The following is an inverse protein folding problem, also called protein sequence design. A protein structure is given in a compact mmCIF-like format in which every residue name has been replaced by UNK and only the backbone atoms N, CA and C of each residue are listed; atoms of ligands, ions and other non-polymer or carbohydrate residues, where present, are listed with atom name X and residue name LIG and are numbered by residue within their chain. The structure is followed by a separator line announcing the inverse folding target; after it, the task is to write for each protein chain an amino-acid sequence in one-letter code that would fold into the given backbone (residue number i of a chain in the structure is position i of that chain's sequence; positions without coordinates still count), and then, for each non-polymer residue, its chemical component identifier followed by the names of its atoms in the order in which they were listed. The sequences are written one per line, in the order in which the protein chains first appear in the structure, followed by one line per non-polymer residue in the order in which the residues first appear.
data_IF_074894360228
#
_entry.id   IF_074894360228
#
_cell.length_a   1.000
_cell.length_b   1.000
_cell.length_c   1.000
_cell.angle_alpha   90.00
_cell.angle_beta   90.00
_cell.angle_gamma   90.00
#
_symmetry.space_group_name_H-M   'P 1'
#
loop_
_entity.id
_entity.type
_entity.pdbx_description
1 polymer ?
#
# COMPACT_ATOMS: atom_id res chain seq x y z
N UNK A 1 -9.12 1.33 12.71
CA UNK A 1 -9.11 1.32 10.83
C UNK A 1 -9.24 0.47 10.07
N UNK A 2 -9.37 -1.23 10.66
CA UNK A 2 -9.61 -2.30 9.65
C UNK A 2 -10.92 -2.32 9.79
N UNK A 3 -11.34 -2.26 10.82
CA UNK A 3 -13.33 -2.37 10.70
C UNK A 3 -13.92 -1.11 9.74
N UNK A 4 -13.27 0.10 10.32
CA UNK A 4 -13.63 1.01 8.83
C UNK A 4 -13.55 1.30 7.58
N UNK A 5 -12.39 0.45 7.14
CA UNK A 5 -11.56 0.15 6.18
C UNK A 5 -12.75 -1.01 5.28
N UNK A 6 -13.27 -2.07 6.24
CA UNK A 6 -13.58 -3.04 5.40
C UNK A 6 -15.10 -2.37 5.23
N UNK A 7 -16.02 -1.78 5.95
CA UNK A 7 -17.22 -1.46 6.19
C UNK A 7 -17.12 -0.05 4.98
N UNK A 8 -16.32 0.39 4.29
CA UNK A 8 -15.87 1.38 3.50
C UNK A 8 -15.70 0.39 1.92
N UNK A 9 -16.01 -0.73 1.56
CA UNK A 9 -15.52 -1.40 0.34
C UNK A 9 -14.24 -1.49 0.66
N UNK A 10 -13.17 -1.07 1.37
CA UNK A 10 -12.03 -1.31 0.68
C UNK A 10 -11.36 -2.42 1.22
N UNK A 11 -11.66 -3.70 1.79
CA UNK A 11 -10.96 -4.80 1.89
C UNK A 11 -11.88 -5.56 2.14
N UNK A 12 -11.42 -6.72 1.96
CA UNK A 12 -12.15 -8.07 1.98
C UNK A 12 -12.04 -8.64 3.89
N UNK A 13 -13.31 -9.46 4.09
CA UNK A 13 -13.40 -9.50 5.54
C UNK A 13 -11.65 -10.21 5.67
N UNK A 14 -11.15 -11.08 5.39
CA UNK A 14 -9.60 -11.97 5.20
C UNK A 14 -8.77 -10.78 5.30
N UNK A 15 -8.92 -9.61 4.32
CA UNK A 15 -7.94 -8.38 4.20
C UNK A 15 -8.15 -7.39 5.39
N UNK A 16 -9.12 -7.53 6.00
CA UNK A 16 -9.90 -6.58 7.38
C UNK A 16 -8.53 -7.31 8.85
N UNK A 17 -9.06 -8.57 8.42
CA UNK A 17 -7.62 -9.03 9.41
C UNK A 17 -6.49 -9.03 9.47
N UNK A 18 -5.92 -9.33 8.14
CA UNK A 18 -4.62 -9.09 7.88
C UNK A 18 -3.95 -7.63 8.02
N UNK A 19 -4.84 -6.51 7.14
CA UNK A 19 -4.57 -5.16 8.01
C UNK A 19 -4.37 -4.85 9.41
N UNK A 20 -5.50 -5.24 9.99
CA UNK A 20 -5.43 -5.28 11.63
C UNK A 20 -4.14 -5.59 12.28
N UNK A 21 -3.62 -7.39 11.79
CA UNK A 21 -2.38 -7.43 12.18
C UNK A 21 -1.06 -7.04 11.95
N UNK A 22 -1.06 -6.26 10.60
CA UNK A 22 0.28 -4.98 10.20
C UNK A 22 0.17 -3.94 11.02
N UNK A 23 -0.99 -3.46 11.08
CA UNK A 23 -1.55 -1.96 11.59
C UNK A 23 -1.18 -2.29 13.46
N UNK A 24 -0.77 -3.16 13.92
CA UNK A 24 -0.61 -3.79 15.29
C UNK A 24 0.59 -3.84 15.15
N UNK A 25 1.09 -4.53 14.33
CA UNK A 25 2.61 -5.11 14.19
C UNK A 25 3.40 -3.56 14.55
N UNK A 26 2.65 -2.51 13.58
CA UNK A 26 3.67 -1.45 13.00
C UNK A 26 3.19 0.04 14.71
N UNK A 27 1.99 -0.10 14.80
CA UNK A 27 1.78 0.52 16.02
C UNK A 27 2.85 0.07 17.46
N UNK A 28 3.02 -1.47 17.24
CA UNK A 28 3.96 -1.94 18.43
C UNK A 28 5.03 -1.56 18.09
N UNK A 29 5.72 -1.40 17.19
CA UNK A 29 7.20 -1.52 17.05
C UNK A 29 7.29 -0.12 16.75
N UNK A 30 6.94 0.90 16.63
CA UNK A 30 6.92 2.28 16.27
C UNK A 30 6.38 3.49 16.70
N UNK A 31 5.27 2.64 17.50
CA UNK A 31 3.64 3.43 18.05
C UNK A 31 3.15 4.67 16.93
N UNK A 32 2.81 5.96 17.36
CA UNK A 32 2.12 6.40 16.80
C UNK A 32 2.38 6.79 15.25
N UNK A 33 3.91 7.30 15.27
CA UNK A 33 4.54 8.04 14.21
C UNK A 33 4.47 6.91 12.84
N UNK A 34 5.02 5.49 13.28
CA UNK A 34 4.81 4.62 12.11
C UNK A 34 3.18 4.44 11.71
N UNK A 35 2.43 4.46 12.80
CA UNK A 35 1.24 4.39 12.38
C UNK A 35 0.46 5.35 11.54
N UNK A 36 1.18 6.83 12.12
CA UNK A 36 0.26 7.52 11.03
C UNK A 36 0.85 7.66 9.51
N UNK A 37 2.40 6.98 9.02
CA UNK A 37 2.72 7.08 7.47
C UNK A 37 1.59 5.61 7.13
N UNK A 38 1.46 4.41 8.09
CA UNK A 38 0.60 3.70 7.44
C UNK A 38 -0.78 4.11 6.91
N UNK A 39 -1.63 4.60 7.92
CA UNK A 39 -2.61 5.35 7.65
C UNK A 39 -2.86 6.66 6.18
N UNK A 40 -1.29 7.11 6.30
CA UNK A 40 -1.24 8.05 5.43
C UNK A 40 -0.83 6.93 3.65
N UNK A 41 -0.24 6.02 3.89
CA UNK A 41 0.14 5.16 2.98
C UNK A 41 -1.73 4.64 2.39
N UNK A 42 -2.37 3.92 3.50
CA UNK A 42 -3.62 3.32 2.99
C UNK A 42 -4.31 4.28 3.07
N UNK A 43 -4.46 5.34 3.41
CA UNK A 43 -6.28 6.16 2.81
C UNK A 43 -5.22 6.76 1.41
N UNK A 44 -4.19 7.39 1.16
CA UNK A 44 -3.86 7.49 -0.32
C UNK A 44 -4.00 6.62 -1.35
N UNK A 45 -3.52 5.35 -1.30
CA UNK A 45 -3.49 4.71 -2.32
C UNK A 45 -5.03 4.25 -2.33
N UNK A 46 -5.70 4.23 -1.12
CA UNK A 46 -7.11 3.86 -1.49
C UNK A 46 -7.94 4.70 -2.06
N UNK A 47 -7.90 5.97 -2.19
CA UNK A 47 -8.41 7.28 -3.01
C UNK A 47 -8.38 6.96 -4.16
N UNK A 48 -6.68 7.12 -4.42
CA UNK A 48 -6.25 6.60 -5.81
C UNK A 48 -6.76 5.68 -6.95
N UNK A 49 -6.88 4.29 -5.90
CA UNK A 49 -7.37 3.44 -6.56
C UNK A 49 -8.67 3.18 -6.84
N UNK A 50 -9.83 3.98 -5.77
CA UNK A 50 -11.18 4.35 -5.96
C UNK A 50 -11.00 5.28 -7.64
N UNK A 51 -10.92 6.13 -8.05
CA UNK A 51 -10.68 6.95 -8.48
C UNK A 51 -10.10 6.81 -10.35
N UNK A 52 -9.34 5.49 -10.55
CA UNK A 52 -9.35 5.16 -11.41
C UNK A 52 -10.27 4.40 -12.22
N UNK A 53 -10.94 4.82 -13.58
CA UNK A 53 -11.46 3.69 -13.98
C UNK A 53 -10.90 2.52 -14.95
N UNK A 54 -12.40 1.39 -14.42
CA UNK A 54 -11.16 0.22 -14.84
C UNK A 54 -11.25 -0.49 -16.84
N UNK A 55 -9.79 -0.28 -16.34
CA UNK A 55 -9.23 -0.35 -18.10
C UNK A 55 -9.48 -2.15 -18.03
N UNK A 56 -10.41 -2.61 -19.58
CA UNK A 56 -10.60 -4.54 -19.33
C UNK A 56 -9.22 -4.91 -18.90
N UNK A 57 -9.88 -5.83 -18.62
CA UNK A 57 -9.18 -7.57 -18.54
C UNK A 57 -7.92 -7.56 -17.84
N UNK A 58 -6.86 -6.68 -17.41
CA UNK A 58 -5.91 -6.36 -17.46
C UNK A 58 -5.46 -5.93 -15.74
N UNK A 59 -6.17 -5.66 -15.11
CA UNK A 59 -6.25 -4.97 -13.11
C UNK A 59 -6.47 -5.84 -12.45
N UNK A 60 -5.57 -6.48 -12.00
CA UNK A 60 -5.24 -7.43 -11.13
C UNK A 60 -5.56 -6.72 -9.16
N UNK A 61 -6.09 -5.07 -9.32
CA UNK A 61 -5.88 -4.28 -7.97
C UNK A 61 -6.73 -3.40 -8.04
N UNK A 62 -7.78 -3.62 -9.15
CA UNK A 62 -9.00 -2.84 -9.02
C UNK A 62 -9.88 -3.27 -7.99
N UNK A 63 -10.23 -2.94 -6.58
CA UNK A 63 -11.06 -4.12 -5.78
C UNK A 63 -10.41 -3.94 -4.59
N UNK A 64 -11.67 -4.68 -3.26
CA UNK A 64 -11.34 -4.20 -2.08
C UNK A 64 -9.87 -5.24 -2.29
N UNK A 65 -8.94 -4.97 -1.20
CA UNK A 65 -7.44 -5.39 -1.15
C UNK A 65 -7.65 -6.53 -0.32
N UNK A 66 -7.36 -7.79 -0.70
CA UNK A 66 -7.06 -8.95 0.27
C UNK A 66 -6.21 -9.23 0.64
N UNK A 67 -5.78 -9.90 1.42
CA UNK A 67 -5.01 -10.64 2.46
C UNK A 67 -3.71 -10.50 1.38
N UNK A 68 -3.52 -11.15 0.42
CA UNK A 68 -2.48 -11.36 -0.07
C UNK A 68 -1.55 -9.97 -0.65
N UNK A 69 -2.71 -9.08 -0.87
CA UNK A 69 -2.01 -7.32 -1.39
C UNK A 69 -1.79 -6.58 -0.45
N UNK A 70 -2.22 -6.85 1.19
CA UNK A 70 -2.36 -6.50 2.38
C UNK A 70 -0.85 -6.68 2.87
N UNK A 71 -0.42 -8.08 2.72
CA UNK A 71 0.57 -8.53 3.12
C UNK A 71 2.33 -8.09 2.40
N UNK A 72 2.03 -8.33 1.01
CA UNK A 72 2.73 -7.93 -0.08
C UNK A 72 3.41 -6.09 0.10
N UNK A 73 1.96 -5.30 0.60
CA UNK A 73 2.50 -4.17 0.83
C UNK A 73 2.87 -3.76 1.93
N UNK A 74 2.25 -4.32 3.08
CA UNK A 74 2.84 -4.17 4.61
C UNK A 74 3.50 -5.09 5.37
N UNK A 75 3.55 -6.37 5.07
CA UNK A 75 4.33 -7.10 5.24
C UNK A 75 5.99 -6.96 6.10
N UNK A 76 6.44 -6.54 5.00
CA UNK A 76 7.99 -5.49 5.33
C UNK A 76 7.44 -4.57 6.59
N UNK A 77 7.21 -3.56 6.08
CA UNK A 77 6.71 -2.33 6.86
C UNK A 77 6.63 -3.17 8.44
N UNK A 78 5.78 -3.84 8.68
CA UNK A 78 5.46 -4.94 9.84
C UNK A 78 6.44 -5.56 10.43
N UNK A 79 7.00 -5.99 9.82
CA UNK A 79 8.67 -6.94 10.41
C UNK A 79 9.89 -5.75 10.78
N UNK A 80 10.11 -4.79 9.56
CA UNK A 80 10.74 -3.84 10.22
C UNK A 80 10.31 -3.12 11.63
N UNK A 81 9.04 -2.50 11.65
CA UNK A 81 8.78 -1.83 12.71
C UNK A 81 9.63 -2.46 14.56
N UNK A 82 9.40 -3.71 14.40
CA UNK A 82 10.10 -4.50 15.28
C UNK A 82 11.48 -4.02 15.84
N UNK A 83 12.43 -3.56 14.46
CA UNK A 83 13.52 -3.06 14.90
C UNK A 83 13.58 -1.86 15.86
N UNK A 84 12.13 -1.19 15.75
CA UNK A 84 11.48 0.22 16.39
C UNK A 84 11.36 -0.01 18.07
N UNK A 85 11.80 -1.45 18.15
CA UNK A 85 12.08 -1.67 19.99
C UNK A 85 12.90 -1.33 20.19
N UNK A 86 14.11 -1.50 19.53
CA UNK A 86 15.42 -1.64 19.95
C UNK A 86 16.14 0.11 19.27
N UNK A 87 15.46 0.32 18.29
CA UNK A 87 16.10 1.89 17.86
C UNK A 87 14.81 2.20 17.37
N UNK A 88 14.27 3.33 17.81
CA UNK A 88 13.38 3.68 17.70
C UNK A 88 12.84 4.85 15.87
N UNK A 89 14.07 5.21 16.05
CA UNK A 89 14.41 6.15 15.16
C UNK A 89 14.58 5.48 13.61
N UNK A 90 15.54 4.18 13.86
CA UNK A 90 15.72 3.45 12.79
C UNK A 90 14.43 2.29 12.65
N UNK A 91 13.33 2.32 13.15
CA UNK A 91 12.60 1.70 12.98
C UNK A 91 11.38 2.28 11.99
N UNK A 92 11.39 3.85 12.31
CA UNK A 92 10.47 4.97 11.79
C UNK A 92 11.00 5.00 10.16
N UNK A 93 12.42 5.00 10.42
CA UNK A 93 12.88 5.37 8.70
C UNK A 93 12.40 4.14 7.99
N UNK A 94 12.87 2.91 8.32
CA UNK A 94 12.39 2.02 7.84
C UNK A 94 10.76 1.16 7.30
N UNK A 95 10.23 1.52 8.24
CA UNK A 95 8.47 1.63 7.62
C UNK A 95 7.85 2.72 6.76
N UNK A 96 8.67 3.82 7.32
CA UNK A 96 8.59 5.11 6.20
C UNK A 96 8.81 4.48 4.48
N UNK A 97 10.05 4.49 4.19
CA UNK A 97 10.27 3.87 3.39
C UNK A 97 9.92 2.61 2.65
N UNK A 98 9.78 1.27 3.28
CA UNK A 98 8.88 0.45 2.85
C UNK A 98 7.67 0.68 2.48
N UNK A 99 6.47 1.69 3.21
CA UNK A 99 5.71 1.70 2.82
C UNK A 99 5.30 2.77 1.76
N UNK A 100 6.33 3.78 1.67
CA UNK A 100 6.76 4.85 0.34
C UNK A 100 6.73 4.36 -0.77
N UNK A 101 7.88 2.78 -1.08
CA UNK A 101 8.36 1.41 -1.92
C UNK A 101 6.48 1.47 -2.52
N UNK A 102 5.90 1.13 -1.52
CA UNK A 102 4.66 0.74 -1.40
C UNK A 102 3.76 1.19 -2.47
N UNK A 103 3.30 2.54 -1.92
CA UNK A 103 2.82 3.54 -2.12
C UNK A 103 3.26 4.24 -3.77
N UNK A 104 4.38 4.32 -3.86
CA UNK A 104 5.07 4.70 -5.50
C UNK A 104 4.48 3.93 -6.68
N UNK A 105 4.47 2.02 -6.23
CA UNK A 105 4.30 0.92 -7.11
C UNK A 105 2.60 1.20 -7.40
N UNK A 106 1.80 1.37 -6.18
CA UNK A 106 0.32 1.38 -6.55
C UNK A 106 -0.06 3.00 -7.24
N UNK A 107 0.16 3.98 -6.81
CA UNK A 107 0.69 4.96 -7.64
C UNK A 107 0.48 5.17 -8.82
N UNK A 108 1.76 4.72 -9.65
CA UNK A 108 2.43 4.32 -10.85
C UNK A 108 1.58 3.35 -11.56
N UNK A 109 0.90 2.47 -10.86
CA UNK A 109 0.04 1.78 -11.53
C UNK A 109 -1.65 2.28 -11.90
N UNK A 110 -2.34 2.66 -10.41
CA UNK A 110 -2.92 3.65 -11.34
C UNK A 110 -3.41 4.58 -11.54
N UNK A 111 -2.36 5.58 -11.78
CA UNK A 111 -1.89 6.81 -12.26
C UNK A 111 -2.10 6.19 -13.66
N UNK A 112 -1.17 5.29 -13.57
CA UNK A 112 -0.15 5.17 -15.08
C UNK A 112 -1.16 4.29 -16.02
N UNK A 113 -2.45 3.82 -15.24
CA UNK A 113 -3.63 3.66 -16.47
C UNK A 113 -4.37 4.77 -16.74
N UNK A 114 -4.55 5.86 -16.43
CA UNK A 114 -5.04 7.16 -16.89
C UNK A 114 -4.37 8.27 -18.06
N UNK A 115 -3.05 7.30 -18.13
CA UNK A 115 -1.98 7.98 -19.25
C UNK A 115 -2.43 7.80 -20.62
N UNK A 116 -2.75 9.02 -20.97
CA UNK A 116 -3.11 8.89 -22.19
C UNK A 116 -2.06 8.79 -23.61
N UNK A 117 -0.59 8.80 -22.79
CA UNK A 117 0.32 8.78 -23.71
C UNK A 117 0.73 7.16 -23.38
N UNK A 118 1.01 6.57 -24.26
CA UNK A 118 1.39 5.21 -24.49
C UNK A 118 2.71 4.55 -23.44
N UNK A 119 2.69 3.61 -23.06
CA UNK A 119 3.99 3.63 -22.09
C UNK A 119 5.03 3.56 -22.77
N UNK A 120 6.39 3.71 -22.14
CA UNK A 120 7.27 3.67 -23.11
C UNK A 120 8.41 2.74 -22.06
N UNK A 121 9.66 1.92 -22.69
CA UNK A 121 10.33 1.04 -22.10
C UNK A 121 11.62 1.87 -21.81
N UNK A 122 11.98 1.86 -20.12
CA UNK A 122 13.01 3.33 -19.94
C UNK A 122 14.06 3.20 -20.33
N UNK A 123 14.70 2.00 -20.87
CA UNK A 123 16.21 1.80 -21.49
C UNK A 123 15.74 2.19 -23.19
N UNK A 124 14.93 1.73 -23.86
CA UNK A 124 14.80 2.14 -25.78
C UNK A 124 14.27 3.10 -26.04
N UNK A 125 13.34 4.19 -24.83
CA UNK A 125 12.21 4.91 -25.14
C UNK A 125 10.95 4.08 -26.57
N UNK A 126 10.81 2.85 -26.59
CA UNK A 126 10.12 2.57 -27.56
C UNK A 126 8.70 2.92 -27.13
N UNK A 127 7.72 2.71 -27.65
CA UNK A 127 6.65 2.55 -26.94
C UNK A 127 6.31 0.66 -26.91
N UNK A 128 5.39 0.46 -25.47
CA UNK A 128 4.75 -0.62 -25.68
C UNK A 128 3.09 -1.14 -25.65
N UNK A 129 2.49 -1.52 -25.78
CA UNK A 129 1.38 -2.11 -25.86
C UNK A 129 0.64 -2.02 -24.76
#
# INVERSE_FOLDING_TARGET
MAALAWRAGALTGAGAMAAWAVGTLVLWGTGWGGGAVLAAFFVSSTLISQRTPAPGALDFKSGPRDTRQVFANGGIAALVSLLGLRDPALGHWLVTVTLAGAAADTWATSLGARSRVPPRLLWTGRRVP
#
